data_IF_604194818158
#
_entry.id   IF_604194818158
#
_cell.length_a   1.000
_cell.length_b   1.000
_cell.length_c   1.000
_cell.angle_alpha   90.00
_cell.angle_beta   90.00
_cell.angle_gamma   90.00
#
_symmetry.space_group_name_H-M   'P 1'
#
loop_
_entity.id
_entity.type
_entity.pdbx_description
1 polymer ?
#
# COMPACT_ATOMS: atom_id res chain seq x y z
N UNK A 1 -2.29 32.38 5.37
CA UNK A 1 -3.21 31.02 4.75
C UNK A 1 -2.15 30.72 3.50
N UNK A 2 -2.46 31.78 2.54
CA UNK A 2 -1.57 31.39 1.45
C UNK A 2 -0.08 30.72 1.60
N UNK A 3 0.72 31.33 2.00
CA UNK A 3 2.07 31.03 2.30
C UNK A 3 2.38 29.43 2.91
N UNK A 4 1.73 29.19 4.17
CA UNK A 4 1.89 27.67 4.35
C UNK A 4 1.19 26.84 3.64
N UNK A 5 -0.01 27.24 2.67
CA UNK A 5 -0.43 26.07 1.63
C UNK A 5 0.22 26.26 0.48
N UNK A 6 1.12 26.89 -0.03
CA UNK A 6 1.90 27.00 -1.00
C UNK A 6 3.26 26.12 -0.37
N UNK A 7 3.53 26.43 0.77
CA UNK A 7 4.88 25.13 1.12
C UNK A 7 4.63 23.51 1.01
N UNK A 8 3.36 23.57 1.36
CA UNK A 8 2.64 21.92 1.52
C UNK A 8 2.23 21.29 0.52
N UNK A 9 1.90 22.21 -0.45
CA UNK A 9 1.67 21.86 -2.12
C UNK A 9 3.39 21.55 -2.51
N UNK A 10 4.42 22.45 -2.54
CA UNK A 10 5.69 22.00 -2.66
C UNK A 10 5.98 20.82 -1.88
N UNK A 11 5.73 20.94 -0.89
CA UNK A 11 6.29 19.65 -0.35
C UNK A 11 5.75 18.26 -0.60
N UNK A 12 4.51 18.33 -1.36
CA UNK A 12 3.52 17.50 -1.33
C UNK A 12 4.04 16.65 -3.20
N UNK A 13 4.25 17.80 -3.89
CA UNK A 13 4.60 17.63 -5.87
C UNK A 13 6.23 17.37 -5.18
N UNK A 14 6.92 17.90 -4.56
CA UNK A 14 8.46 17.17 -4.63
C UNK A 14 8.25 15.95 -3.71
N UNK A 15 8.12 15.55 -2.99
CA UNK A 15 7.64 13.70 -2.62
C UNK A 15 7.42 13.42 -3.38
N UNK A 16 6.45 13.74 -4.44
CA UNK A 16 6.05 12.30 -5.46
C UNK A 16 6.88 12.96 -6.43
N UNK A 17 7.77 13.80 -6.37
CA UNK A 17 8.90 13.55 -7.79
C UNK A 17 9.90 12.28 -7.26
N UNK A 18 10.18 12.19 -5.85
CA UNK A 18 11.39 11.75 -5.25
C UNK A 18 10.63 10.13 -5.77
N UNK A 19 9.85 9.66 -6.00
CA UNK A 19 9.25 8.41 -6.81
C UNK A 19 8.75 8.47 -8.11
N UNK A 20 8.86 9.87 -9.17
CA UNK A 20 8.53 9.73 -10.28
C UNK A 20 6.77 9.82 -10.64
N UNK A 21 6.48 10.43 -9.90
CA UNK A 21 4.94 10.44 -9.65
C UNK A 21 4.47 11.93 -9.77
N UNK A 22 4.39 12.47 -11.37
CA UNK A 22 3.55 13.49 -11.44
C UNK A 22 2.13 13.65 -10.51
N UNK A 23 1.53 14.37 -10.03
CA UNK A 23 0.36 14.62 -9.25
C UNK A 23 -0.50 15.41 -10.01
N UNK A 24 -1.61 15.55 -9.96
CA UNK A 24 -2.97 16.29 -10.15
C UNK A 24 -3.01 16.86 -9.26
N UNK A 25 -3.94 18.02 -9.67
CA UNK A 25 -4.58 18.70 -8.33
C UNK A 25 -5.13 18.10 -7.54
N UNK A 26 -5.86 17.22 -7.82
CA UNK A 26 -6.86 16.01 -7.15
C UNK A 26 -6.30 15.40 -6.17
N UNK A 27 -4.72 14.72 -6.63
CA UNK A 27 -3.80 14.28 -6.05
C UNK A 27 -3.27 15.20 -5.15
N UNK A 28 -2.58 16.28 -5.23
CA UNK A 28 -2.23 17.13 -4.22
C UNK A 28 -3.06 17.29 -3.12
N UNK A 29 -4.23 17.80 -3.39
CA UNK A 29 -5.11 18.09 -2.42
C UNK A 29 -5.56 16.38 -1.38
N UNK A 30 -5.79 15.53 -2.04
CA UNK A 30 -6.10 14.39 -1.37
C UNK A 30 -4.43 13.36 -0.42
N UNK A 31 -3.23 14.07 -1.11
CA UNK A 31 -2.58 13.47 -0.66
C UNK A 31 -1.71 14.85 0.35
N UNK A 32 -2.12 15.62 0.51
CA UNK A 32 -1.58 16.96 1.02
C UNK A 32 -0.38 16.53 2.37
N UNK A 33 0.99 16.98 2.36
CA UNK A 33 1.59 16.76 3.01
C UNK A 33 1.90 18.12 4.17
N UNK A 34 1.90 17.91 5.32
CA UNK A 34 2.04 19.17 6.28
C UNK A 34 3.61 19.44 6.48
N UNK A 35 4.05 20.04 6.63
CA UNK A 35 5.95 20.79 6.95
C UNK A 35 5.61 20.74 8.44
N UNK A 36 4.73 21.50 9.28
CA UNK A 36 4.59 21.96 10.38
C UNK A 36 4.16 21.15 11.22
N UNK A 37 4.74 19.91 12.33
CA UNK A 37 4.41 18.96 12.98
C UNK A 37 3.36 20.06 14.08
N UNK A 38 4.25 20.78 14.83
CA UNK A 38 4.50 21.58 16.08
C UNK A 38 3.32 22.68 16.32
N UNK A 39 2.29 23.29 15.37
CA UNK A 39 1.41 24.34 15.23
C UNK A 39 0.25 23.69 14.23
N UNK A 40 -0.94 24.32 15.28
CA UNK A 40 -2.22 24.03 15.68
C UNK A 40 -2.89 23.71 14.10
N UNK A 41 -3.23 22.37 13.80
CA UNK A 41 -4.08 22.09 12.51
C UNK A 41 -5.00 23.22 12.08
N UNK A 42 -4.90 24.13 10.96
CA UNK A 42 -5.64 24.64 10.79
C UNK A 42 -7.52 24.60 10.80
N UNK A 43 -8.21 25.98 11.62
CA UNK A 43 -9.79 25.74 12.05
C UNK A 43 -10.39 24.03 11.09
N UNK A 44 -10.11 24.50 9.84
CA UNK A 44 -10.64 24.15 8.83
C UNK A 44 -9.44 23.12 7.92
N UNK A 45 -10.29 22.04 7.46
CA UNK A 45 -8.80 21.06 6.21
C UNK A 45 -9.24 21.46 4.89
N UNK A 46 -8.22 21.90 4.41
CA UNK A 46 -7.87 22.43 3.01
C UNK A 46 -8.45 21.62 2.04
N UNK A 47 -9.64 22.48 1.26
CA UNK A 47 -10.19 22.09 0.30
C UNK A 47 -9.76 21.78 -1.05
N UNK A 48 -10.09 21.14 -2.00
CA UNK A 48 -9.73 20.87 -3.42
C UNK A 48 -9.67 22.18 -3.95
N UNK A 49 -11.19 23.17 -3.89
CA UNK A 49 -11.45 24.48 -4.22
C UNK A 49 -10.27 25.80 -3.67
N UNK A 50 -9.41 25.00 -2.50
CA UNK A 50 -8.06 26.11 -1.67
C UNK A 50 -7.19 25.78 -2.57
N UNK A 51 -6.81 24.29 -3.04
CA UNK A 51 -5.64 23.83 -3.65
C UNK A 51 -5.40 24.48 -5.52
N UNK A 52 -6.65 24.18 -6.11
CA UNK A 52 -7.32 25.15 -8.01
C UNK A 52 -6.91 25.88 -6.97
N UNK A 53 -7.57 26.87 -6.52
CA UNK A 53 -7.46 28.82 -6.80
C UNK A 53 -6.19 28.46 -6.44
N UNK A 54 -5.23 28.13 -5.18
CA UNK A 54 -3.86 28.27 -4.88
C UNK A 54 -2.83 28.60 -6.44
N UNK A 55 -3.00 27.13 -6.83
CA UNK A 55 -2.47 26.73 -7.76
C UNK A 55 -2.73 27.95 -9.72
N UNK A 56 -3.88 27.88 -8.79
CA UNK A 56 -4.24 29.26 -10.34
C UNK A 56 -3.17 31.19 -10.08
N UNK A 57 -2.79 31.27 -8.84
CA UNK A 57 -2.40 32.23 -8.79
C UNK A 57 -0.70 32.72 -9.41
N UNK A 58 -0.24 31.19 -9.84
CA UNK A 58 1.20 31.27 -10.67
C UNK A 58 1.97 31.02 -9.27
N UNK A 59 1.86 31.45 -8.05
CA UNK A 59 3.05 32.09 -7.28
C UNK A 59 4.19 31.02 -7.02
N UNK A 60 3.70 29.53 -7.74
CA UNK A 60 4.51 28.14 -7.49
C UNK A 60 5.67 28.57 -8.90
N UNK A 61 4.99 28.90 -9.97
CA UNK A 61 5.71 29.08 -11.44
C UNK A 61 7.22 28.97 -11.45
N UNK A 62 7.67 29.42 -10.77
CA UNK A 62 9.22 29.09 -10.20
C UNK A 62 9.63 27.76 -10.01
N UNK A 63 8.65 26.69 -9.14
CA UNK A 63 9.10 25.55 -8.76
C UNK A 63 8.46 24.53 -9.11
N UNK A 64 7.01 24.60 -9.63
CA UNK A 64 6.03 23.72 -10.39
C UNK A 64 5.91 24.73 -11.48
N UNK A 65 5.68 23.27 -12.52
CA UNK A 65 5.20 23.41 -13.36
C UNK A 65 3.77 22.63 -13.96
N UNK A 66 2.69 23.18 -14.35
CA UNK A 66 1.50 22.46 -14.72
C UNK A 66 1.50 21.73 -16.29
N UNK A 67 1.00 20.83 -16.32
CA UNK A 67 1.07 20.19 -17.67
C UNK A 67 0.23 19.17 -18.03
N UNK A 68 -1.12 19.33 -18.73
CA UNK A 68 -1.81 18.32 -19.12
C UNK A 68 -2.72 17.89 -17.75
N UNK A 69 -2.90 19.02 -17.27
CA UNK A 69 -3.65 18.81 -15.42
C UNK A 69 -2.69 17.75 -14.34
N UNK A 70 -1.35 17.65 -14.94
CA UNK A 70 -0.24 16.89 -14.19
C UNK A 70 0.97 18.31 -13.69
N UNK A 71 1.24 18.18 -11.78
CA UNK A 71 1.63 19.33 -11.48
C UNK A 71 3.23 18.06 -11.15
N UNK A 72 3.80 18.76 -11.96
CA UNK A 72 5.78 18.54 -11.96
C UNK A 72 6.78 19.55 -10.89
N UNK A 73 7.97 19.27 -10.67
CA UNK A 73 9.18 20.33 -10.22
C UNK A 73 9.19 20.21 -11.99
N UNK A 74 9.33 21.92 -11.54
CA UNK A 74 10.68 22.08 -13.29
C UNK A 74 11.38 21.52 -13.61
N UNK A 75 11.35 21.50 -15.33
CA UNK A 75 12.21 20.49 -16.12
C UNK A 75 11.92 19.01 -15.59
N UNK A 76 11.21 18.68 -15.15
CA UNK A 76 10.97 17.07 -14.74
C UNK A 76 9.11 16.95 -15.83
N UNK A 77 8.73 17.94 -16.80
CA UNK A 77 7.26 17.52 -17.68
C UNK A 77 7.63 15.91 -18.06
N UNK A 78 8.70 15.21 -18.44
CA UNK A 78 8.85 14.44 -19.33
C UNK A 78 8.66 13.00 -18.92
N UNK A 79 7.98 13.42 -16.99
CA UNK A 79 7.31 12.41 -16.39
C UNK A 79 6.25 12.06 -16.47
N UNK A 80 5.65 13.24 -17.26
CA UNK A 80 3.99 12.84 -17.68
C UNK A 80 3.99 12.01 -18.08
N UNK A 81 4.22 11.89 -19.42
CA UNK A 81 4.33 10.30 -20.39
C UNK A 81 4.17 9.10 -19.60
N UNK A 82 5.52 9.10 -18.86
CA UNK A 82 6.27 7.84 -18.32
C UNK A 82 4.60 7.69 -17.38
N UNK A 83 4.05 8.49 -16.28
CA UNK A 83 2.83 9.16 -15.54
C UNK A 83 1.62 7.77 -15.90
N UNK A 84 1.34 8.15 -17.28
CA UNK A 84 -0.11 7.87 -18.34
C UNK A 84 0.20 6.35 -18.80
N UNK A 85 1.89 6.07 -18.85
CA UNK A 85 1.74 4.69 -19.30
C UNK A 85 1.75 3.73 -17.97
N UNK A 86 2.14 4.01 -17.01
CA UNK A 86 2.75 3.16 -16.30
C UNK A 86 1.02 2.78 -15.41
N UNK A 87 -0.04 4.57 -15.35
CA UNK A 87 -0.95 3.66 -15.27
C UNK A 87 -1.66 2.64 -15.72
N UNK A 88 -1.91 2.62 -17.02
CA UNK A 88 -2.14 1.92 -18.32
C UNK A 88 -1.99 0.66 -17.68
N UNK A 89 -0.59 0.39 -17.44
CA UNK A 89 0.22 -1.42 -17.33
C UNK A 89 -0.41 -1.51 -15.54
N UNK A 90 -0.67 -0.44 -15.04
CA UNK A 90 -1.10 -1.01 -13.30
C UNK A 90 -2.62 -1.27 -13.74
N UNK A 91 -3.64 -0.48 -14.32
CA UNK A 91 -5.13 -1.06 -14.40
C UNK A 91 -5.09 -1.97 -15.22
N UNK A 92 -4.06 -2.46 -16.05
CA UNK A 92 -4.03 -3.96 -16.82
C UNK A 92 -3.64 -5.44 -15.63
N UNK A 93 -2.82 -4.72 -15.36
CA UNK A 93 -1.88 -5.67 -13.95
C UNK A 93 -3.34 -5.77 -12.75
N UNK A 94 -3.85 -4.81 -12.25
CA UNK A 94 -4.51 -4.68 -11.32
C UNK A 94 -6.20 -5.50 -11.67
N UNK A 95 -6.53 -5.51 -12.55
CA UNK A 95 -7.77 -6.63 -13.16
C UNK A 95 -7.14 -7.93 -13.44
N UNK A 96 -6.40 -8.48 -13.37
CA UNK A 96 -5.56 -9.29 -13.32
C UNK A 96 -5.35 -10.28 -11.73
N UNK A 97 -5.04 -9.30 -10.89
CA UNK A 97 -5.00 -9.50 -9.81
C UNK A 97 -6.46 -9.39 -9.10
N UNK A 98 -7.34 -8.51 -9.54
CA UNK A 98 -8.72 -8.53 -9.05
C UNK A 98 -8.90 -10.55 -9.30
N UNK A 99 -9.10 -10.62 -10.67
CA UNK A 99 -9.47 -12.19 -10.95
C UNK A 99 -8.92 -13.29 -10.06
N UNK A 100 -7.09 -12.83 -9.86
CA UNK A 100 -6.72 -13.69 -8.52
C UNK A 100 -7.26 -13.49 -7.35
N UNK A 101 -7.39 -12.14 -6.92
CA UNK A 101 -8.57 -12.22 -5.69
C UNK A 101 -9.51 -13.20 -5.62
N UNK A 102 -10.63 -13.08 -6.78
CA UNK A 102 -11.93 -14.08 -7.33
C UNK A 102 -11.13 -15.42 -6.80
N UNK A 103 -10.29 -16.10 -7.28
CA UNK A 103 -9.96 -17.74 -6.79
C UNK A 103 -9.51 -17.27 -4.69
N UNK A 104 -8.45 -16.50 -4.95
CA UNK A 104 -8.05 -16.60 -3.04
C UNK A 104 -9.14 -16.37 -2.14
N UNK A 105 -10.19 -16.27 -2.39
CA UNK A 105 -11.40 -15.20 -1.35
C UNK A 105 -12.04 -16.81 -1.03
N UNK A 106 -11.21 -17.92 -1.80
CA UNK A 106 -12.01 -19.24 -1.68
C UNK A 106 -11.40 -20.26 0.06
N UNK A 107 -9.92 -19.21 0.30
CA UNK A 107 -8.84 -19.78 1.07
C UNK A 107 -9.46 -19.79 2.21
N UNK A 108 -9.13 -20.80 3.24
CA UNK A 108 -9.42 -21.10 4.35
C UNK A 108 -8.97 -19.82 5.24
N UNK A 109 -8.99 -19.08 6.12
CA UNK A 109 -8.09 -18.57 7.14
C UNK A 109 -8.00 -17.13 6.35
N UNK A 110 -8.27 -16.76 5.43
CA UNK A 110 -7.70 -15.32 4.15
C UNK A 110 -8.89 -14.58 4.95
N UNK A 111 -9.24 -13.62 5.57
CA UNK A 111 -10.25 -12.37 6.04
C UNK A 111 -10.31 -11.27 5.11
N UNK A 112 -9.08 -10.80 4.72
CA UNK A 112 -8.85 -9.39 3.57
C UNK A 112 -7.51 -9.83 3.08
N UNK A 113 -7.94 -8.67 1.84
CA UNK A 113 -6.47 -8.83 0.73
C UNK A 113 -6.73 -7.57 0.32
N UNK A 114 -5.02 -6.82 0.62
CA UNK A 114 -4.85 -5.48 -0.05
C UNK A 114 -3.92 -5.62 -1.70
N UNK A 115 -4.05 -4.88 -2.27
CA UNK A 115 -3.00 -4.47 -3.16
C UNK A 115 -2.01 -3.47 -2.67
N UNK A 116 -0.96 -3.40 -2.41
CA UNK A 116 -0.27 -2.68 -2.22
C UNK A 116 1.35 -2.10 -2.87
N UNK A 117 2.12 -1.01 -2.44
CA UNK A 117 2.86 -0.61 -3.75
C UNK A 117 2.57 -0.02 -5.21
N UNK A 118 3.75 -0.47 -5.86
CA UNK A 118 3.66 0.79 -7.58
C UNK A 118 2.38 0.47 -8.10
N UNK A 119 2.37 -0.91 -7.86
CA UNK A 119 0.64 -1.13 -8.58
C UNK A 119 -0.71 -0.57 -8.12
N UNK A 120 -0.48 -0.48 -6.75
CA UNK A 120 -1.57 0.50 -5.66
C UNK A 120 -1.63 2.14 -6.32
N UNK A 121 -0.53 2.64 -6.22
CA UNK A 121 -0.02 3.99 -6.81
C UNK A 121 -0.04 4.18 -8.46
N UNK A 122 -0.30 3.42 -8.54
CA UNK A 122 -0.48 3.25 -10.39
C UNK A 122 0.56 3.78 -11.02
N UNK A 123 1.98 3.13 -10.57
CA UNK A 123 3.11 3.40 -11.12
C UNK A 123 4.09 2.68 -11.30
N UNK A 124 3.17 1.14 -12.29
CA UNK A 124 3.90 -0.34 -12.08
C UNK A 124 4.47 0.17 -13.37
N UNK A 125 5.82 -0.75 -14.00
CA UNK A 125 6.19 -1.48 -15.03
C UNK A 125 5.59 -2.46 -15.52
N UNK A 126 6.18 -2.91 -17.00
CA UNK A 126 5.81 -4.01 -17.11
C UNK A 126 6.39 -5.24 -16.12
N UNK A 127 7.57 -5.24 -15.66
CA UNK A 127 8.06 -6.42 -14.61
C UNK A 127 7.68 -6.12 -13.57
N UNK A 128 6.97 -5.26 -13.11
CA UNK A 128 6.73 -5.22 -11.68
C UNK A 128 5.53 -6.23 -11.23
N UNK A 129 6.03 -6.94 -10.12
CA UNK A 129 5.40 -8.15 -8.82
C UNK A 129 3.93 -7.48 -8.74
N UNK A 130 3.41 -8.29 -8.27
CA UNK A 130 1.81 -8.07 -7.27
C UNK A 130 2.27 -8.18 -5.78
N UNK A 131 2.43 -6.79 -5.17
CA UNK A 131 1.93 -7.06 -3.88
C UNK A 131 1.39 -7.09 -2.76
N UNK A 132 0.99 -7.25 -2.26
CA UNK A 132 -0.18 -8.15 -1.30
C UNK A 132 -0.22 -7.95 -0.13
N UNK A 133 -1.10 -6.88 0.13
CA UNK A 133 -1.60 -6.72 1.55
C UNK A 133 -2.07 -8.46 2.71
N UNK A 134 -1.99 -8.68 3.39
CA UNK A 134 -2.93 -9.68 3.26
C UNK A 134 -3.58 -9.94 5.18
N UNK A 135 -4.38 -10.03 5.14
CA UNK A 135 -5.10 -10.16 6.40
C UNK A 135 -5.72 -12.06 6.87
N UNK A 136 -5.04 -12.49 7.58
CA UNK A 136 -6.00 -14.08 7.95
C UNK A 136 -6.11 -13.49 9.37
N UNK A 137 -7.10 -15.15 9.48
CA UNK A 137 -7.72 -14.71 11.13
C UNK A 137 -6.53 -15.05 12.18
N UNK A 138 -6.71 -14.87 13.56
CA UNK A 138 -5.82 -14.81 14.40
C UNK A 138 -6.01 -16.10 14.47
N UNK A 139 -4.76 -16.95 15.31
CA UNK A 139 -4.19 -17.47 15.47
C UNK A 139 -4.05 -18.95 14.36
N UNK A 140 -4.27 -18.31 13.22
CA UNK A 140 -4.11 -19.31 11.79
C UNK A 140 -3.26 -18.82 11.06
N UNK A 141 -2.43 -17.62 11.43
CA UNK A 141 -1.79 -16.98 10.48
C UNK A 141 -0.41 -18.32 9.73
N UNK A 142 0.21 -18.76 10.12
CA UNK A 142 0.89 -20.15 9.85
C UNK A 142 0.52 -21.05 8.81
N UNK A 143 -0.93 -21.41 9.41
CA UNK A 143 -1.49 -22.02 8.09
C UNK A 143 -2.19 -21.85 7.14
N UNK A 144 -2.54 -20.66 7.10
CA UNK A 144 -3.01 -19.79 6.15
C UNK A 144 -2.65 -19.07 5.47
N UNK A 145 -1.40 -18.64 5.83
CA UNK A 145 -0.15 -18.21 4.91
C UNK A 145 0.49 -19.56 4.08
N UNK A 146 0.55 -21.03 4.61
CA UNK A 146 1.02 -22.42 3.90
C UNK A 146 0.25 -22.43 3.14
N UNK A 147 -1.21 -22.26 3.10
CA UNK A 147 -2.20 -23.10 2.02
C UNK A 147 -1.91 -21.56 1.59
N UNK A 148 -2.19 -20.22 1.44
CA UNK A 148 -1.82 -19.33 0.22
C UNK A 148 -1.12 -19.25 -0.27
N UNK A 149 0.05 -19.74 -0.16
CA UNK A 149 1.60 -19.05 -0.60
C UNK A 149 1.79 -21.12 -1.64
N UNK A 150 1.21 -22.09 -1.03
CA UNK A 150 0.87 -23.38 -1.32
C UNK A 150 -0.14 -22.84 -3.11
N UNK A 151 -1.16 -22.87 -2.04
CA UNK A 151 -2.24 -22.50 -3.77
C UNK A 151 -1.05 -21.24 -4.64
N UNK A 152 -0.73 -20.24 -4.18
CA UNK A 152 0.07 -19.63 -5.28
C UNK A 152 1.00 -20.28 -6.50
N UNK A 153 2.01 -21.43 -5.64
CA UNK A 153 2.85 -22.06 -6.11
C UNK A 153 2.42 -22.84 -7.02
N UNK A 154 0.97 -23.77 -7.06
CA UNK A 154 0.34 -24.24 -7.43
C UNK A 154 -0.08 -24.06 -8.86
N UNK A 155 -0.81 -22.70 -8.64
CA UNK A 155 -1.15 -21.84 -10.09
C UNK A 155 -0.45 -21.76 -10.60
N UNK A 156 1.24 -21.18 -10.63
CA UNK A 156 2.24 -20.59 -10.97
C UNK A 156 2.51 -19.10 -10.50
N UNK A 157 1.38 -18.74 -10.02
CA UNK A 157 1.38 -17.30 -9.69
C UNK A 157 2.32 -16.38 -8.41
N UNK A 158 2.77 -17.71 -7.98
CA UNK A 158 4.33 -17.20 -6.55
C UNK A 158 5.04 -16.29 -7.09
N UNK A 159 5.78 -15.56 -6.75
CA UNK A 159 6.85 -14.79 -7.12
C UNK A 159 8.19 -15.96 -6.36
N UNK A 160 9.10 -16.17 -7.33
CA UNK A 160 10.20 -16.82 -6.51
C UNK A 160 11.42 -17.15 -7.81
N UNK A 161 12.66 -16.23 -6.88
CA UNK A 161 13.97 -16.77 -7.57
C UNK A 161 14.04 -14.90 -8.73
N UNK A 162 14.06 -15.79 -10.54
CA UNK A 162 14.02 -14.61 -11.39
C UNK A 162 12.48 -14.83 -12.09
N UNK A 163 11.63 -15.30 -11.39
CA UNK A 163 10.12 -15.12 -11.52
C UNK A 163 9.28 -14.51 -10.79
N UNK A 164 9.36 -13.20 -11.27
CA UNK A 164 8.62 -11.88 -10.46
C UNK A 164 8.01 -11.09 -11.40
N UNK A 165 7.98 -10.82 -12.87
CA UNK A 165 6.45 -10.28 -13.84
C UNK A 165 5.34 -11.27 -13.23
N UNK A 166 4.11 -10.65 -12.88
CA UNK A 166 2.90 -10.67 -12.89
C UNK A 166 2.85 -11.53 -11.54
N UNK A 167 3.33 -11.61 -10.72
CA UNK A 167 3.22 -12.92 -9.73
C UNK A 167 3.32 -12.03 -8.35
N UNK A 168 2.39 -12.78 -7.40
CA UNK A 168 2.41 -12.82 -6.37
C UNK A 168 3.30 -12.11 -5.34
N UNK A 169 3.42 -11.30 -4.93
CA UNK A 169 4.95 -10.97 -3.57
C UNK A 169 3.95 -10.94 -2.38
N UNK A 170 4.13 -12.42 -1.50
CA UNK A 170 3.34 -12.47 0.08
C UNK A 170 4.50 -11.86 1.05
N UNK A 171 5.07 -10.56 1.15
CA UNK A 171 5.87 -9.94 2.10
C UNK A 171 5.22 -9.07 3.34
N UNK A 172 4.07 -8.94 3.32
CA UNK A 172 3.09 -8.17 4.46
C UNK A 172 1.33 -9.85 5.09
N UNK A 173 1.70 -10.09 5.95
CA UNK A 173 1.03 -10.64 6.46
C UNK A 173 0.58 -10.06 7.89
N UNK A 174 -1.07 -10.01 8.48
CA UNK A 174 -1.59 -9.66 9.70
C UNK A 174 -2.91 -10.77 10.15
N UNK A 175 -2.84 -10.68 11.16
CA UNK A 175 -3.96 -11.11 11.74
C UNK A 175 -4.89 -10.08 11.76
N UNK A 176 -6.15 -10.56 11.70
CA UNK A 176 -7.57 -9.88 11.92
C UNK A 176 -7.79 -8.78 12.96
N UNK A 177 -7.28 -9.18 14.35
CA UNK A 177 -6.71 -8.25 15.70
C UNK A 177 -5.62 -7.52 15.40
N UNK A 178 -4.93 -7.71 14.25
CA UNK A 178 -3.46 -7.30 14.63
C UNK A 178 -3.68 -6.35 12.98
N UNK A 179 -4.26 -5.29 12.84
CA UNK A 179 -4.21 -4.31 11.83
C UNK A 179 -3.89 -3.14 11.89
N UNK A 180 -3.08 -2.68 13.16
CA UNK A 180 -2.48 -1.38 13.25
C UNK A 180 -1.10 -2.11 12.07
N UNK A 181 -0.43 -1.12 11.78
CA UNK A 181 1.22 -1.05 11.26
C UNK A 181 2.05 -0.63 12.41
N UNK A 182 2.73 -1.00 12.67
CA UNK A 182 4.24 -0.79 13.58
C UNK A 182 4.89 0.36 12.58
N UNK A 183 5.40 0.33 11.93
CA UNK A 183 5.80 1.30 11.66
C UNK A 183 4.87 2.71 10.87
N UNK A 184 5.14 4.01 11.43
CA UNK A 184 4.39 5.04 11.52
C UNK A 184 4.92 6.10 11.14
N UNK A 185 5.45 5.53 9.82
CA UNK A 185 6.38 7.34 9.34
C UNK A 185 5.35 7.74 8.15
N UNK A 186 6.20 8.93 7.32
CA UNK A 186 5.90 9.33 5.91
C UNK A 186 5.90 8.18 4.74
N UNK A 187 6.52 7.70 4.49
CA UNK A 187 6.52 6.39 3.81
C UNK A 187 5.67 5.45 3.49
N UNK A 188 5.06 4.89 5.05
CA UNK A 188 4.37 3.77 5.25
C UNK A 188 2.69 4.77 5.23
N UNK A 189 2.48 5.50 5.80
CA UNK A 189 1.77 6.64 5.74
C UNK A 189 1.13 6.82 3.84
N UNK A 190 2.07 7.08 3.56
CA UNK A 190 2.31 6.99 1.97
C UNK A 190 1.22 5.52 1.41
N UNK A 191 2.11 4.94 1.48
CA UNK A 191 1.87 2.91 1.12
C UNK A 191 0.76 2.91 1.43
N UNK A 192 -0.13 3.02 2.37
CA UNK A 192 -1.34 2.31 3.08
C UNK A 192 -2.12 3.63 2.66
N UNK A 193 -2.29 4.80 2.54
CA UNK A 193 -2.81 5.83 2.06
C UNK A 193 -3.61 5.10 0.51
N UNK A 194 -2.64 4.38 -0.17
CA UNK A 194 -2.85 4.17 -1.86
C UNK A 194 -2.82 2.14 -1.83
N UNK A 195 -3.39 1.77 -0.60
CA UNK A 195 -3.73 0.39 -0.80
C UNK A 195 -5.32 0.39 -1.31
N UNK A 196 -5.27 -0.74 -2.14
CA UNK A 196 -6.33 -1.48 -2.73
C UNK A 196 -6.83 -2.14 -2.90
N UNK A 197 -8.35 -2.33 -1.51
CA UNK A 197 -9.02 -3.51 -1.00
C UNK A 197 -9.59 -4.39 -2.28
N UNK A 198 -9.28 -5.42 -2.35
CA UNK A 198 -9.13 -6.54 -3.33
C UNK A 198 -10.22 -7.40 -3.00
N UNK A 199 -10.59 -7.73 -1.47
CA UNK A 199 -11.49 -8.46 -0.56
C UNK A 199 -12.26 -7.72 0.79
N UNK A 200 -13.17 -8.02 1.10
CA UNK A 200 -13.51 -7.61 2.43
C UNK A 200 -13.35 -5.71 2.78
N UNK A 201 -14.52 -5.15 2.36
CA UNK A 201 -14.33 -3.70 2.76
C UNK A 201 -14.52 -3.45 3.80
N UNK A 202 -15.30 -4.35 4.66
CA UNK A 202 -15.72 -3.68 6.33
C UNK A 202 -14.20 -4.11 6.97
N UNK A 203 -13.82 -5.22 6.75
CA UNK A 203 -12.66 -5.37 7.35
C UNK A 203 -11.59 -4.19 7.05
N UNK A 204 -11.54 -3.46 5.80
CA UNK A 204 -10.64 -2.60 4.76
C UNK A 204 -10.89 -1.13 5.89
N UNK A 205 -11.99 -1.07 6.03
CA UNK A 205 -12.82 0.04 6.86
C UNK A 205 -11.97 -0.03 8.79
N UNK A 206 -11.95 -0.69 9.29
CA UNK A 206 -11.54 -1.42 10.44
C UNK A 206 -10.24 -1.19 10.42
N UNK A 207 -9.49 -1.42 9.23
CA UNK A 207 -8.04 -1.21 9.11
C UNK A 207 -7.14 0.24 9.26
N UNK A 208 -8.08 0.91 8.27
CA UNK A 208 -8.23 2.51 8.40
C UNK A 208 -8.00 3.34 9.52
N UNK A 209 -9.30 2.66 10.34
CA UNK A 209 -9.87 3.22 11.78
C UNK A 209 -8.58 2.93 12.07
N UNK A 210 -7.79 1.69 12.84
CA UNK A 210 -6.76 1.49 13.31
C UNK A 210 -5.47 2.65 12.68
N UNK A 211 -5.32 2.59 11.83
CA UNK A 211 -4.28 3.54 11.35
C UNK A 211 -4.79 4.55 10.92
N UNK A 212 -5.46 5.51 12.26
CA UNK A 212 -5.68 6.76 11.88
C UNK A 212 -4.75 7.72 11.94
N UNK A 213 -3.53 7.31 12.66
CA UNK A 213 -2.34 8.10 12.77
C UNK A 213 -1.48 8.33 11.21
N UNK A 214 -2.33 8.23 10.18
CA UNK A 214 -1.73 8.88 8.62
C UNK A 214 -2.12 10.07 9.05
N UNK A 215 -3.27 10.70 9.71
CA UNK A 215 -3.95 11.52 9.18
C UNK A 215 -2.58 12.61 10.21
N UNK A 216 -1.61 12.33 10.83
CA UNK A 216 -0.61 13.21 11.21
C UNK A 216 0.27 13.71 10.01
N UNK A 217 0.49 13.02 9.05
CA UNK A 217 1.15 13.30 7.92
C UNK A 217 0.08 13.28 6.35
N UNK A 218 -0.75 13.19 6.43
CA UNK A 218 -2.03 13.79 5.57
C UNK A 218 -3.52 14.16 6.21
N UNK A 219 -3.69 15.09 6.34
CA UNK A 219 -4.91 15.79 7.09
C UNK A 219 -5.89 15.30 6.16
N UNK A 220 -6.05 15.29 4.75
CA UNK A 220 -7.49 15.43 3.88
C UNK A 220 -6.88 13.84 3.85
N UNK A 221 -6.22 12.66 4.80
CA UNK A 221 -7.49 11.48 4.91
C UNK A 221 -8.48 11.06 5.37
N UNK A 222 -9.40 10.40 4.81
CA UNK A 222 -10.82 10.02 4.48
C UNK A 222 -10.85 8.52 4.36
N UNK A 223 -12.04 7.91 5.44
CA UNK A 223 -12.02 6.19 5.61
C UNK A 223 -12.76 5.65 3.65
N UNK A 224 -12.70 5.06 3.51
CA UNK A 224 -13.27 4.61 2.73
C UNK A 224 -14.67 4.58 2.56
N UNK A 225 -15.27 4.77 1.97
CA UNK A 225 -17.10 4.85 1.80
C UNK A 225 -17.55 4.01 1.28
N UNK A 226 -16.97 4.09 -0.24
CA UNK A 226 -17.29 3.59 -1.38
C UNK A 226 -16.13 2.56 -2.01
N UNK A 227 -16.22 1.60 -2.31
CA UNK A 227 -15.67 0.35 -2.88
C UNK A 227 -14.88 0.27 -4.08
N UNK A 228 -13.72 -0.08 -3.89
CA UNK A 228 -12.75 0.40 -5.47
C UNK A 228 -13.27 -0.42 -6.55
N UNK A 229 -12.86 -0.23 -7.57
CA UNK A 229 -13.39 -0.50 -8.73
C UNK A 229 -12.77 -2.01 -9.01
N UNK A 230 -11.37 -2.15 -8.50
CA UNK A 230 -10.89 -3.11 -8.04
C UNK A 230 -11.37 -4.25 -7.23
N UNK A 231 -12.64 -3.81 -6.43
CA UNK A 231 -12.61 -4.76 -5.12
C UNK A 231 -13.65 -6.00 -5.81
N UNK A 232 -13.57 -7.24 -5.32
CA UNK A 232 -14.50 -8.46 -5.82
C UNK A 232 -15.72 -8.57 -4.68
N UNK A 233 -16.62 -8.49 -5.30
CA UNK A 233 -18.36 -8.28 -4.49
C UNK A 233 -18.06 -9.90 -3.87
N UNK A 234 -19.03 -9.32 -2.54
CA UNK A 234 -18.66 -10.45 -1.93
C UNK A 234 -19.73 -11.58 -1.76
N UNK A 235 -19.69 -12.95 -1.46
CA UNK A 235 -20.16 -14.12 -1.66
C UNK A 235 -20.98 -14.60 -0.43
N UNK A 236 -22.04 -15.34 -0.08
CA UNK A 236 -21.97 -16.42 0.74
C UNK A 236 -21.66 -17.53 0.53
N UNK A 237 -21.62 -18.03 -0.70
CA UNK A 237 -21.22 -18.98 -1.29
C UNK A 237 -19.74 -19.47 -0.92
N UNK A 238 -19.09 -18.47 -0.78
CA UNK A 238 -17.79 -18.47 -0.98
C UNK A 238 -17.50 -18.46 0.77
N UNK A 239 -18.09 -17.77 1.60
CA UNK A 239 -18.18 -17.87 3.03
C UNK A 239 -18.29 -19.04 3.52
N UNK A 240 -19.69 -19.76 3.13
CA UNK A 240 -19.91 -21.31 3.10
C UNK A 240 -18.55 -22.03 3.03
N UNK A 241 -17.97 -22.22 1.61
CA UNK A 241 -16.84 -23.04 1.62
C UNK A 241 -15.85 -22.66 2.71
N UNK A 242 -15.13 -21.58 2.67
CA UNK A 242 -14.51 -21.19 3.08
C UNK A 242 -14.57 -21.95 4.94
N UNK A 243 -15.75 -21.78 5.47
CA UNK A 243 -15.74 -22.29 7.06
C UNK A 243 -15.71 -23.61 6.71
N UNK A 244 -16.23 -24.50 5.37
CA UNK A 244 -16.38 -25.78 5.51
C UNK A 244 -14.71 -26.30 5.48
N UNK A 245 -13.63 -25.69 4.90
CA UNK A 245 -12.50 -26.04 4.39
C UNK A 245 -11.37 -25.63 5.96
N UNK A 246 -12.21 -24.92 6.53
CA UNK A 246 -11.37 -24.15 8.17
C UNK A 246 -11.92 -24.74 8.81
N UNK A 247 -12.82 -25.94 9.34
CA UNK A 247 -13.38 -27.10 10.03
C UNK A 247 -12.48 -28.11 10.02
N UNK A 248 -11.97 -28.31 8.46
CA UNK A 248 -11.30 -29.84 7.99
C UNK A 248 -9.70 -29.20 8.35
N UNK A 249 -9.55 -28.02 8.36
CA UNK A 249 -8.27 -27.76 8.71
C UNK A 249 -7.60 -27.76 10.53
N UNK A 250 -8.67 -27.31 10.95
CA UNK A 250 -8.79 -26.91 12.60
C UNK A 250 -9.13 -28.26 13.18
N UNK A 251 -9.36 -29.24 12.71
CA UNK A 251 -9.05 -30.87 13.05
C UNK A 251 -7.56 -31.38 13.43
N UNK A 252 -6.73 -30.63 12.33
CA UNK A 252 -5.34 -31.21 11.75
C UNK A 252 -4.04 -30.38 12.86
N UNK A 253 -4.67 -29.30 13.56
CA UNK A 253 -4.15 -28.31 14.54
C UNK A 253 -2.59 -28.33 13.97
N UNK A 254 -2.23 -28.20 12.90
CA UNK A 254 -1.04 -27.70 12.39
C UNK A 254 -0.39 -26.50 12.78
N UNK A 255 -1.09 -25.55 12.83
CA UNK A 255 -0.80 -24.67 13.26
C UNK A 255 0.69 -24.43 14.34
N UNK A 256 0.43 -24.60 15.30
CA UNK A 256 1.85 -24.69 16.57
C UNK A 256 3.00 -25.76 15.62
N UNK A 257 2.87 -26.61 14.74
CA UNK A 257 4.02 -26.97 14.37
C UNK A 257 4.50 -26.58 13.24
N UNK A 258 3.78 -25.93 12.32
CA UNK A 258 3.98 -25.33 11.42
C UNK A 258 4.55 -23.73 11.64
N UNK A 259 4.27 -23.07 12.66
CA UNK A 259 4.94 -21.99 13.50
C UNK A 259 5.90 -22.34 13.63
N UNK A 260 6.31 -23.57 14.45
CA UNK A 260 7.92 -24.14 14.50
C UNK A 260 9.00 -23.85 13.71
N UNK A 261 8.31 -24.73 12.49
CA UNK A 261 9.13 -24.86 11.43
C UNK A 261 9.46 -23.67 10.35
N UNK A 262 8.21 -22.70 10.28
CA UNK A 262 8.33 -21.48 9.35
C UNK A 262 9.52 -20.51 10.69
N UNK A 263 8.88 -20.11 11.84
CA UNK A 263 10.58 -19.78 12.55
C UNK A 263 11.46 -19.90 12.78
N UNK A 264 11.63 -21.00 12.56
CA UNK A 264 13.09 -21.73 12.35
C UNK A 264 14.01 -21.14 11.12
N UNK A 265 12.95 -21.72 9.79
CA UNK A 265 13.42 -21.62 8.65
C UNK A 265 13.54 -20.10 8.15
N UNK A 266 12.23 -19.12 9.08
CA UNK A 266 12.92 -17.62 8.47
C UNK A 266 14.13 -16.98 9.17
N UNK A 267 14.62 -17.87 10.70
CA UNK A 267 15.40 -17.02 11.26
C UNK A 267 16.98 -17.41 10.57
N UNK A 268 16.93 -18.68 9.99
CA UNK A 268 18.54 -19.13 9.09
C UNK A 268 18.21 -18.64 7.55
N UNK A 269 17.49 -17.48 6.96
CA UNK A 269 17.51 -16.58 6.37
C UNK A 269 18.37 -15.79 6.22
N UNK A 270 19.75 -15.94 5.68
CA UNK A 270 20.57 -14.50 5.67
C UNK A 270 19.90 -12.96 5.36
N UNK A 271 18.47 -12.81 4.88
CA UNK A 271 17.66 -11.69 4.58
C UNK A 271 17.30 -11.00 5.97
N UNK A 272 17.29 -12.00 6.81
CA UNK A 272 16.73 -11.42 8.47
C UNK A 272 18.04 -10.79 8.97
N UNK A 273 19.74 -10.87 8.29
CA UNK A 273 20.42 -10.33 9.20
C UNK A 273 21.02 -9.34 8.49
N UNK A 274 19.99 -8.51 7.60
CA UNK A 274 20.43 -7.45 7.06
C UNK A 274 20.19 -6.42 7.77
N UNK A 275 20.89 -5.36 7.94
CA UNK A 275 20.94 -4.31 8.38
C UNK A 275 19.94 -3.56 8.32
N UNK A 276 18.45 -2.87 8.52
CA UNK A 276 17.87 -1.95 8.22
C UNK A 276 17.11 -2.96 7.74
N UNK A 277 16.77 -3.65 7.71
CA UNK A 277 15.97 -4.64 6.97
C UNK A 277 14.73 -4.67 8.42
N UNK A 278 13.38 -4.79 7.53
CA UNK A 278 11.98 -5.31 8.59
C UNK A 278 11.41 -6.38 8.12
N UNK A 279 11.84 -6.94 9.06
CA UNK A 279 11.35 -8.86 8.88
C UNK A 279 11.25 -8.69 10.64
N UNK A 280 9.83 -9.19 10.76
CA UNK A 280 8.63 -9.65 11.41
C UNK A 280 8.40 -10.90 11.65
N UNK A 281 8.30 -12.53 12.25
CA UNK A 281 7.94 -13.28 12.00
C UNK A 281 7.50 -14.26 13.71
N UNK A 282 5.78 -13.61 14.38
CA UNK A 282 5.40 -14.14 14.97
C UNK A 282 4.17 -14.28 14.60
N UNK A 283 3.35 -14.56 15.72
CA UNK A 283 1.63 -15.18 15.61
C UNK A 283 0.57 -14.25 14.88
N UNK A 284 0.88 -12.87 15.13
CA UNK A 284 0.38 -11.85 14.57
C UNK A 284 0.65 -10.92 13.28
N UNK A 285 1.88 -10.95 13.10
CA UNK A 285 2.52 -10.45 12.22
C UNK A 285 3.85 -10.77 11.09
N UNK A 286 3.92 -11.06 9.52
CA UNK A 286 4.35 -12.21 8.98
C UNK A 286 4.98 -10.92 7.82
N UNK A 287 6.75 -10.22 8.04
CA UNK A 287 6.68 -9.01 7.19
C UNK A 287 8.24 -9.15 6.74
N UNK A 288 8.19 -8.80 5.13
CA UNK A 288 9.43 -9.42 4.73
C UNK A 288 10.22 -8.56 4.01
N UNK A 289 10.19 -7.60 4.78
CA UNK A 289 11.14 -5.84 3.62
C UNK A 289 12.50 -6.04 3.89
N UNK A 290 13.47 -7.29 3.45
CA UNK A 290 14.80 -7.25 3.14
C UNK A 290 15.26 -5.55 3.10
N UNK A 291 14.70 -4.73 2.29
CA UNK A 291 15.31 -3.81 1.84
C UNK A 291 14.37 -2.05 1.87
N UNK A 292 13.58 -2.38 3.19
CA UNK A 292 13.02 -0.57 2.95
C UNK A 292 13.07 0.10 2.58
N UNK A 293 12.01 0.73 1.64
CA UNK A 293 12.50 1.78 0.95
C UNK A 293 12.44 3.23 1.33
N UNK A 294 11.44 3.15 2.67
CA UNK A 294 10.85 4.85 3.24
C UNK A 294 12.62 5.36 3.49
N UNK A 295 13.24 4.89 4.31
CA UNK A 295 14.82 6.21 4.34
C UNK A 295 15.17 6.23 3.13
N UNK A 296 15.12 5.78 2.21
CA UNK A 296 15.91 6.26 0.89
C UNK A 296 15.07 7.23 0.32
N UNK A 297 13.73 6.93 0.31
CA UNK A 297 12.99 7.73 0.10
C UNK A 297 12.73 9.71 0.73
N UNK A 298 12.79 9.49 1.54
CA UNK A 298 13.15 10.39 3.21
C UNK A 298 14.18 11.30 2.57
N UNK A 299 15.31 10.33 2.49
CA UNK A 299 16.40 11.11 2.43
C UNK A 299 16.68 12.12 1.02
N UNK A 300 16.09 11.41 -0.03
CA UNK A 300 15.74 12.35 -1.39
C UNK A 300 14.87 13.29 -1.36
N UNK A 301 13.97 12.86 -0.57
CA UNK A 301 13.03 14.18 -0.64
C UNK A 301 13.66 15.56 0.30
N UNK A 302 13.84 14.83 1.55
CA UNK A 302 14.50 16.40 2.09
C UNK A 302 15.86 17.06 1.62
N UNK A 303 16.69 16.25 0.25
CA UNK A 303 17.52 16.76 -0.69
C UNK A 303 17.05 17.77 -1.67
N UNK A 304 15.59 17.30 -2.21
CA UNK A 304 15.15 18.09 -3.11
C UNK A 304 14.08 18.85 -2.45
N UNK A 305 13.66 18.98 -1.55
CA UNK A 305 12.81 20.26 -0.90
C UNK A 305 13.97 21.35 -0.33
N UNK A 306 15.19 21.12 -0.06
CA UNK A 306 16.26 22.30 0.26
C UNK A 306 16.48 23.00 -1.11
N UNK A 307 15.87 22.74 -2.13
CA UNK A 307 16.61 23.49 -3.26
C UNK A 307 15.68 24.40 -4.14
#
# INVERSE_FOLDING_TARGET
MSYRLGKNIVATVTYYDVMDFPVTAFEIWKHLITQDFDQVVCDRPCTLGDIVSFLATGELSGKIVEKNGFYTLVSREYLIAKRIQAEKVSVLKLKRMRRLAGMLGFLPYLRMLGATGSLAMKNGTRESDWDMFVVLRSGKIWIGRTILTGFLHCIGKRRHGKKIQDRACLNYFVTDDNLEIGTKDLFSAHEYRFLIPLLNVSLFRTFELKNRWILEYRPNFILTSIPHLFTVKESVWRNGVQKRLESLFDVLHFEKWLASWQKEKIRRNPKTLIEGSLIEADDQALIFLPNPRGPQVFEKYKERLSV
#
